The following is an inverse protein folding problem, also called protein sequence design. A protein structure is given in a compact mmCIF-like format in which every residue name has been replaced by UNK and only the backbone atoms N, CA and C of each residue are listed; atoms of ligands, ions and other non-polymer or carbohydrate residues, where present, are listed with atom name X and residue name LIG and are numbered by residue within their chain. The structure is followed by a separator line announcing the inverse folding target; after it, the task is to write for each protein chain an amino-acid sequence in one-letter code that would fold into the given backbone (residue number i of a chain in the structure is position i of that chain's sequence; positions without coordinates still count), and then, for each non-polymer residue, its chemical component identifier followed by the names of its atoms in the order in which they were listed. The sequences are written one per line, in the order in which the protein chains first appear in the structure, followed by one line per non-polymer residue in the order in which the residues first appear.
data_IF_015407244271
#
_entry.id   IF_015407244271
#
_cell.length_a   1.000
_cell.length_b   1.000
_cell.length_c   1.000
_cell.angle_alpha   90.00
_cell.angle_beta   90.00
_cell.angle_gamma   90.00
#
_symmetry.space_group_name_H-M   'P 1'
#
loop_
_entity.id
_entity.type
_entity.pdbx_description
1 polymer ?
#
# COMPACT_ATOMS: atom_id res chain seq x y z
N UNK A 1 -17.51 -11.58 20.39
CA UNK A 1 -16.75 -10.25 18.80
C UNK A 1 -15.77 -10.88 19.02
N UNK A 2 -15.40 -11.13 17.38
CA UNK A 2 -13.99 -11.37 16.49
C UNK A 2 -13.03 -10.16 16.98
N UNK A 3 -12.18 -10.24 17.31
CA UNK A 3 -11.23 -8.97 17.43
C UNK A 3 -10.65 -8.39 16.14
N UNK A 4 -11.25 -7.75 15.51
CA UNK A 4 -10.54 -7.14 13.88
C UNK A 4 -8.91 -6.62 14.53
N UNK A 5 -8.23 -7.17 13.86
CA UNK A 5 -6.68 -7.23 13.90
C UNK A 5 -6.53 -6.40 12.77
N UNK A 6 -6.48 -5.15 13.07
CA UNK A 6 -5.87 -4.29 11.97
C UNK A 6 -4.20 -4.56 11.49
N UNK A 7 -3.88 -4.36 10.75
CA UNK A 7 -3.13 -4.82 9.80
C UNK A 7 -2.34 -3.10 8.86
N UNK A 8 -2.64 -2.32 9.06
CA UNK A 8 -1.85 -1.15 8.93
C UNK A 8 -1.41 -0.66 10.04
N UNK A 9 -0.07 -0.87 10.01
CA UNK A 9 0.75 -0.06 11.49
C UNK A 9 0.72 1.20 11.96
N UNK A 10 -0.09 2.46 10.97
CA UNK A 10 -0.04 3.52 11.81
C UNK A 10 -2.06 3.81 11.97
N UNK A 11 -2.19 3.88 13.20
CA UNK A 11 -3.46 4.07 13.35
C UNK A 11 -3.93 5.92 13.70
N UNK A 12 -3.91 6.39 12.37
CA UNK A 12 -4.01 7.77 11.70
C UNK A 12 -5.22 7.99 11.03
N UNK A 13 -5.56 7.28 10.87
CA UNK A 13 -6.94 7.80 10.39
C UNK A 13 -8.68 6.84 10.87
N UNK A 14 -9.76 7.09 11.05
CA UNK A 14 -10.87 6.21 11.57
C UNK A 14 -10.97 4.94 10.08
N UNK A 15 -10.41 4.88 8.99
CA UNK A 15 -10.84 4.30 7.59
C UNK A 15 -9.84 2.70 8.41
N UNK A 16 -11.32 2.09 7.69
CA UNK A 16 -10.21 0.20 8.14
C UNK A 16 -9.44 0.40 6.71
N UNK A 17 -9.03 -0.77 7.19
CA UNK A 17 -8.17 -2.00 6.06
C UNK A 17 -8.53 -2.03 4.73
N UNK A 18 -9.87 -2.56 4.82
CA UNK A 18 -10.95 -2.65 3.78
C UNK A 18 -11.16 -1.51 2.67
N UNK A 19 -11.05 -0.40 3.47
CA UNK A 19 -11.76 1.10 3.14
C UNK A 19 -10.79 1.71 2.12
N UNK A 20 -9.46 1.55 2.65
CA UNK A 20 -8.08 1.90 2.53
C UNK A 20 -7.56 0.93 0.71
N UNK A 21 -7.47 -0.50 1.12
CA UNK A 21 -7.30 -1.11 0.12
C UNK A 21 -8.56 -1.27 -0.92
N UNK A 22 -9.60 -0.73 -0.81
CA UNK A 22 -10.79 -0.14 -2.24
C UNK A 22 -10.29 1.10 -2.51
N UNK A 23 -10.11 2.07 -2.07
CA UNK A 23 -9.55 3.29 -2.71
C UNK A 23 -8.45 2.92 -3.59
N UNK A 24 -7.17 2.18 -3.25
CA UNK A 24 -5.97 2.04 -3.97
C UNK A 24 -6.12 0.92 -4.60
N UNK A 25 -6.71 -0.55 -4.83
CA UNK A 25 -6.79 -1.40 -5.27
C UNK A 25 -8.13 -1.72 -5.97
N UNK A 26 -9.03 -1.86 -5.21
CA UNK A 26 -10.68 -2.17 -5.65
C UNK A 26 -10.90 -3.56 -4.50
N UNK A 27 -12.48 -3.50 -5.10
CA UNK A 27 -13.14 -4.92 -4.45
C UNK A 27 -12.55 -6.00 -4.67
N UNK A 28 -12.28 -6.30 -5.74
CA UNK A 28 -11.38 -7.40 -6.41
C UNK A 28 -10.40 -7.75 -5.50
N UNK A 29 -9.36 -7.00 -5.91
CA UNK A 29 -8.14 -7.72 -4.58
C UNK A 29 -8.35 -7.60 -3.59
N UNK A 30 -9.62 -6.58 -2.80
CA UNK A 30 -9.85 -7.20 -1.07
C UNK A 30 -10.37 -8.83 -0.89
N UNK A 31 -11.50 -9.19 -2.29
CA UNK A 31 -11.57 -10.85 -2.20
C UNK A 31 -10.26 -11.63 -2.33
N UNK A 32 -9.21 -11.11 -3.24
CA UNK A 32 -8.38 -11.71 -3.31
C UNK A 32 -7.68 -11.92 -2.01
N UNK A 33 -7.36 -11.20 -1.07
CA UNK A 33 -6.45 -10.68 0.32
C UNK A 33 -7.37 -11.37 1.28
N UNK A 34 -8.95 -11.49 1.17
CA UNK A 34 -9.47 -12.09 2.44
C UNK A 34 -9.31 -14.12 1.96
N UNK A 35 -9.10 -14.23 0.55
CA UNK A 35 -8.57 -15.74 0.22
C UNK A 35 -7.21 -15.94 0.61
N UNK A 36 -6.46 -15.07 0.50
CA UNK A 36 -4.93 -15.75 1.22
C UNK A 36 -5.12 -15.58 2.26
N UNK A 37 -5.73 -14.64 3.41
CA UNK A 37 -5.62 -14.49 4.52
C UNK A 37 -6.61 -16.00 5.01
N UNK A 38 -7.59 -16.89 4.18
CA UNK A 38 -7.61 -17.89 5.16
C UNK A 38 -7.28 -18.84 4.82
N UNK A 39 -5.86 -19.14 3.65
CA UNK A 39 -4.67 -20.05 3.71
C UNK A 39 -3.43 -19.69 4.84
N UNK A 40 -3.67 -18.95 5.66
CA UNK A 40 -2.81 -19.08 6.44
C UNK A 40 -1.56 -19.14 6.34
N UNK A 41 -0.59 -19.11 5.07
CA UNK A 41 0.84 -18.75 4.76
C UNK A 41 1.05 -17.92 4.56
N UNK A 42 0.76 -16.59 4.42
CA UNK A 42 1.26 -15.06 3.86
C UNK A 42 0.88 -14.01 4.82
N UNK A 43 0.78 -14.54 5.96
CA UNK A 43 0.57 -12.97 7.09
C UNK A 43 1.75 -12.47 6.72
N UNK A 44 3.39 -12.47 6.34
CA UNK A 44 4.51 -12.10 6.35
C UNK A 44 3.81 -10.69 5.21
N UNK A 45 3.48 -11.56 3.94
CA UNK A 45 3.45 -10.70 2.83
C UNK A 45 1.95 -9.89 2.84
N UNK A 46 0.98 -10.26 3.85
CA UNK A 46 0.30 -9.58 3.28
C UNK A 46 0.53 -8.22 4.38
N UNK A 47 0.91 -8.23 5.91
CA UNK A 47 1.39 -6.90 6.35
C UNK A 47 2.17 -6.32 5.61
N UNK A 48 3.58 -6.43 4.69
CA UNK A 48 4.18 -5.84 3.47
C UNK A 48 3.33 -4.85 2.69
N UNK A 49 1.90 -5.89 2.15
CA UNK A 49 1.02 -4.98 1.15
C UNK A 49 0.45 -3.82 2.22
N UNK A 50 0.12 -4.09 3.18
CA UNK A 50 -0.64 -2.99 3.89
C UNK A 50 0.16 -1.84 4.57
N UNK A 51 1.61 -2.23 4.66
CA UNK A 51 2.78 -1.11 4.98
C UNK A 51 2.77 -0.23 3.60
N UNK A 52 2.70 -0.94 2.56
CA UNK A 52 2.45 0.01 1.00
C UNK A 52 1.58 0.87 1.20
N UNK A 53 0.55 0.43 1.20
CA UNK A 53 -1.13 1.05 1.43
C UNK A 53 -1.03 2.29 2.38
N UNK A 54 -0.46 1.97 3.81
CA UNK A 54 -0.90 2.32 4.29
C UNK A 54 0.28 3.71 4.37
N UNK A 55 1.66 3.63 3.86
CA UNK A 55 2.37 4.73 3.43
C UNK A 55 1.68 5.77 2.44
N UNK A 56 1.26 4.99 1.30
CA UNK A 56 0.21 5.67 0.46
C UNK A 56 -0.82 6.19 0.67
N UNK A 57 -1.70 6.03 1.39
CA UNK A 57 -2.41 6.74 2.68
C UNK A 57 -1.84 7.58 3.26
N UNK A 58 -1.07 7.56 4.27
CA UNK A 58 -0.81 8.85 4.90
C UNK A 58 -0.02 9.49 3.92
N UNK A 59 0.46 9.75 3.10
CA UNK A 59 0.93 10.98 2.54
C UNK A 59 -0.17 11.70 1.57
N UNK A 60 -1.08 10.94 0.76
CA UNK A 60 -1.93 11.65 0.41
C UNK A 60 -2.88 12.45 1.21
N UNK A 61 -3.43 11.83 2.75
CA UNK A 61 -3.88 12.22 3.67
C UNK A 61 -3.44 13.86 4.48
N UNK A 62 -1.93 13.56 4.50
CA UNK A 62 -1.65 14.57 5.53
C UNK A 62 -0.74 16.01 4.61
N UNK A 63 -1.21 17.01 4.23
CA UNK A 63 -0.41 17.85 4.14
C UNK A 63 1.09 18.57 4.32
N UNK A 64 0.87 18.54 5.54
CA UNK A 64 2.37 18.31 6.03
C UNK A 64 3.73 17.63 5.46
N UNK A 65 3.07 16.33 5.65
CA UNK A 65 4.11 15.56 4.63
C UNK A 65 4.33 15.35 3.20
N UNK A 66 2.91 16.52 2.71
CA UNK A 66 3.06 16.25 1.17
C UNK A 66 3.59 17.73 1.39
N UNK A 67 4.12 18.61 1.99
CA UNK A 67 5.02 19.60 1.68
C UNK A 67 6.24 19.57 1.79
N UNK A 68 6.86 18.66 3.01
CA UNK A 68 7.82 18.17 3.06
C UNK A 68 8.44 17.39 2.24
N UNK A 69 7.80 16.26 1.98
CA UNK A 69 8.39 15.50 0.14
C UNK A 69 8.06 16.53 -1.30
N UNK A 70 7.77 17.75 -1.18
CA UNK A 70 7.96 18.34 -2.29
C UNK A 70 8.74 19.20 -2.69
N UNK A 71 9.33 19.76 -0.93
CA UNK A 71 10.08 20.44 -0.34
C UNK A 71 11.61 19.74 -0.86
N UNK A 72 11.62 18.33 -0.55
CA UNK A 72 12.67 17.39 -0.16
C UNK A 72 12.79 16.33 -1.58
N UNK A 73 12.77 16.95 -2.75
CA UNK A 73 12.89 15.63 -3.75
C UNK A 73 13.60 14.17 -3.42
N UNK A 74 14.58 14.47 -2.83
CA UNK A 74 15.23 12.79 -2.37
C UNK A 74 14.52 12.05 -1.96
N UNK A 75 14.20 12.61 -0.73
CA UNK A 75 12.94 12.21 0.09
C UNK A 75 11.81 11.58 -0.44
N UNK A 76 11.00 12.09 -1.21
CA UNK A 76 10.55 11.51 -1.87
C UNK A 76 10.51 10.33 -2.99
N UNK A 77 11.57 10.90 -3.63
CA UNK A 77 12.80 9.21 -4.35
C UNK A 77 12.70 8.11 -3.38
N UNK A 78 13.38 8.25 -2.05
CA UNK A 78 13.63 7.59 -1.12
C UNK A 78 12.70 6.41 -0.88
N UNK A 79 11.01 7.46 -0.87
CA UNK A 79 9.75 7.02 -0.27
C UNK A 79 9.52 6.07 -1.28
N UNK A 80 10.18 6.72 -2.52
CA UNK A 80 8.82 5.49 -3.94
C UNK A 80 9.34 4.23 -4.24
N UNK A 81 11.03 4.78 -4.28
CA UNK A 81 11.88 3.13 -3.89
C UNK A 81 11.83 2.09 -2.74
N UNK A 82 11.54 2.92 -1.53
CA UNK A 82 11.14 1.77 -0.52
C UNK A 82 9.91 1.07 -0.24
N UNK A 83 9.05 1.73 -0.78
CA UNK A 83 7.34 1.01 -1.71
C UNK A 83 8.00 0.37 -2.36
N UNK A 84 8.47 0.71 -3.66
CA UNK A 84 8.69 -0.50 -5.11
C UNK A 84 9.55 -1.74 -4.10
N UNK A 85 10.61 -1.74 -3.86
CA UNK A 85 11.59 -2.99 -2.51
C UNK A 85 10.19 -3.70 -1.80
N UNK A 86 9.54 -2.90 -1.00
CA UNK A 86 8.85 -3.66 -0.72
C UNK A 86 7.64 -4.67 -1.18
N UNK A 87 7.42 -4.18 -2.59
CA UNK A 87 6.55 -4.82 -3.31
C UNK A 87 7.38 -6.04 -3.99
N UNK A 88 8.90 -5.74 -4.31
CA UNK A 88 9.65 -6.96 -5.02
C UNK A 88 9.75 -8.14 -3.79
N UNK A 89 9.78 -7.34 -2.43
CA UNK A 89 10.04 -8.74 -1.28
C UNK A 89 8.84 -9.22 -1.30
N UNK A 90 7.66 -9.15 -1.96
CA UNK A 90 6.52 -9.86 -1.39
C UNK A 90 6.76 -10.85 -2.83
N UNK A 91 6.81 -10.09 -4.10
CA UNK A 91 6.98 -11.11 -5.02
C UNK A 91 7.87 -12.18 -4.73
N UNK A 92 9.28 -11.99 -4.17
CA UNK A 92 10.24 -13.17 -4.27
C UNK A 92 9.84 -14.40 -3.40
N UNK A 93 8.76 -13.28 -2.02
CA UNK A 93 8.09 -14.45 -1.58
C UNK A 93 6.49 -15.28 -2.01
N UNK A 94 6.13 -14.74 -2.83
CA UNK A 94 4.83 -15.24 -3.32
C UNK A 94 5.09 -16.79 -4.22
N UNK A 95 6.32 -17.17 -4.20
CA UNK A 95 7.11 -18.38 -4.70
C UNK A 95 5.85 -18.88 -6.07
N UNK A 96 5.38 -17.87 -6.86
CA UNK A 96 4.45 -18.63 -8.48
C UNK A 96 2.81 -18.17 -7.73
N UNK A 97 2.91 -18.02 -6.32
CA UNK A 97 1.17 -17.58 -6.30
C UNK A 97 0.67 -16.48 -6.87
N UNK A 98 0.30 -17.03 -8.32
CA UNK A 98 -0.54 -15.99 -9.46
C UNK A 98 -1.36 -14.42 -8.39
N UNK A 99 -2.23 -15.28 -7.43
CA UNK A 99 -3.24 -14.12 -6.83
C UNK A 99 -2.17 -13.13 -5.93
N UNK A 100 -1.23 -13.77 -5.61
CA UNK A 100 -0.40 -12.82 -4.62
C UNK A 100 0.78 -12.11 -5.75
N UNK A 101 0.57 -12.46 -7.12
CA UNK A 101 1.46 -11.76 -7.78
C UNK A 101 0.63 -10.65 -8.19
N UNK A 102 -0.74 -10.87 -8.80
CA UNK A 102 -1.41 -9.85 -9.04
C UNK A 102 -2.09 -8.94 -7.81
N UNK A 103 -1.96 -8.96 -7.23
CA UNK A 103 -1.96 -8.27 -5.74
C UNK A 103 -1.17 -7.35 -5.83
N UNK A 104 0.34 -7.67 -6.05
CA UNK A 104 1.68 -6.59 -6.03
C UNK A 104 1.20 -6.11 -7.12
N UNK A 105 1.13 -6.65 -8.52
CA UNK A 105 1.21 -5.84 -10.05
C UNK A 105 -0.29 -4.54 -9.62
N UNK A 106 -0.99 -4.94 -9.11
CA UNK A 106 -2.08 -3.65 -8.70
C UNK A 106 -1.84 -2.64 -7.68
N UNK A 107 -1.09 -3.26 -6.99
CA UNK A 107 -0.74 -2.18 -5.45
C UNK A 107 1.06 -1.39 -6.61
N UNK A 108 1.15 -1.90 -7.12
CA UNK A 108 2.33 -1.12 -8.21
C UNK A 108 1.89 -0.21 -9.28
N UNK A 109 0.50 -0.20 -9.54
CA UNK A 109 -0.28 0.68 -10.52
C UNK A 109 -0.52 1.72 -9.25
N UNK A 110 -0.84 1.15 -8.33
CA UNK A 110 -1.30 2.88 -7.32
C UNK A 110 0.18 3.06 -6.81
N UNK A 111 1.27 2.62 -6.61
CA UNK A 111 2.46 3.35 -6.74
C UNK A 111 2.75 4.50 -7.86
N UNK A 112 2.81 3.76 -9.03
CA UNK A 112 3.10 4.66 -10.21
C UNK A 112 1.96 5.51 -10.33
N UNK A 113 0.55 5.76 -10.17
CA UNK A 113 -0.22 6.38 -9.79
C UNK A 113 -0.12 7.89 -8.91
N UNK A 114 0.35 7.59 -8.04
CA UNK A 114 0.90 8.04 -6.82
C UNK A 114 2.10 9.00 -7.22
N UNK A 115 3.08 8.52 -7.62
CA UNK A 115 4.25 8.78 -8.30
C UNK A 115 4.05 10.16 -9.36
N UNK A 116 3.38 9.71 -10.25
CA UNK A 116 2.80 10.48 -11.33
C UNK A 116 1.89 11.37 -10.99
N UNK A 117 1.53 11.98 -9.87
CA UNK A 117 0.23 12.56 -9.28
C UNK A 117 0.82 13.61 -8.25
N UNK A 118 1.84 13.14 -7.45
CA UNK A 118 2.02 13.70 -6.16
C UNK A 118 3.15 14.84 -6.63
N UNK A 119 3.92 14.77 -7.74
CA UNK A 119 4.24 16.53 -7.99
C UNK A 119 3.30 17.25 -8.85
N UNK A 120 2.01 16.91 -9.27
CA UNK A 120 1.44 17.71 -9.86
C UNK A 120 0.68 18.48 -8.71
N UNK A 121 0.99 18.16 -7.53
CA UNK A 121 -0.35 18.47 -6.46
C UNK A 121 0.71 20.02 -6.10
N UNK A 122 1.84 20.69 -6.52
CA UNK A 122 2.19 21.80 -6.81
C UNK A 122 1.58 23.01 -7.20
N UNK A 123 0.75 22.49 -8.10
CA UNK A 123 0.08 23.18 -9.28
C UNK A 123 -1.45 23.39 -8.75
N UNK A 124 -1.72 22.96 -8.20
CA UNK A 124 -3.22 23.07 -7.64
C UNK A 124 -3.98 24.13 -6.45
#
# INVERSE_FOLDING_TARGET
MPHRIREIPYNYTSFSDREIVLRFLDEEMWGVIEKLRAERRTGRSARMLFEVLGDLWVVTRNPYIQDDLLENRKRFEQLIHALNHRLDQIVSRANGNVEALRLVERARDAVSAFTAWFPKTRDL
#
